data_IF_704398367468
#
_entry.id   IF_704398367468
#
_cell.length_a   1.000
_cell.length_b   1.000
_cell.length_c   1.000
_cell.angle_alpha   90.00
_cell.angle_beta   90.00
_cell.angle_gamma   90.00
#
_symmetry.space_group_name_H-M   'P 1'
#
loop_
_entity.id
_entity.type
_entity.pdbx_description
1 polymer ?
#
# COMPACT_ATOMS: atom_id res chain seq x y z
N UNK A 1 37.33 -1.62 23.81
CA UNK A 1 37.77 -3.33 23.72
C UNK A 1 36.75 -3.89 24.58
N UNK A 2 35.74 -5.00 25.10
CA UNK A 2 34.71 -5.53 25.66
C UNK A 2 33.71 -5.08 25.18
N UNK A 3 33.50 -5.90 23.57
CA UNK A 3 32.42 -6.51 23.30
C UNK A 3 30.84 -6.78 23.67
N UNK A 4 30.14 -6.45 22.45
CA UNK A 4 28.77 -7.02 22.34
C UNK A 4 28.47 -8.26 22.51
N UNK A 5 27.59 -8.66 23.61
CA UNK A 5 26.85 -9.93 24.04
C UNK A 5 25.89 -9.68 23.57
N UNK A 6 26.06 -11.46 22.53
CA UNK A 6 25.14 -12.33 21.99
C UNK A 6 23.90 -12.07 22.34
N UNK A 7 23.00 -12.01 22.07
CA UNK A 7 21.46 -12.08 22.52
C UNK A 7 21.18 -13.24 21.37
N UNK A 8 21.69 -14.18 21.92
CA UNK A 8 21.37 -15.96 21.11
C UNK A 8 19.62 -15.62 21.27
N UNK A 9 19.04 -15.59 19.93
CA UNK A 9 17.58 -15.99 20.25
C UNK A 9 16.72 -17.19 20.83
N UNK A 10 17.00 -17.29 21.78
CA UNK A 10 16.18 -18.48 22.40
C UNK A 10 15.33 -17.73 23.87
N UNK A 11 13.94 -17.16 23.48
CA UNK A 11 12.85 -16.60 24.32
C UNK A 11 12.60 -18.26 25.06
N UNK A 12 12.55 -18.44 26.43
CA UNK A 12 12.49 -19.16 27.14
C UNK A 12 11.24 -19.00 28.00
N UNK A 13 9.93 -18.29 26.74
CA UNK A 13 8.83 -18.21 27.34
C UNK A 13 7.92 -20.07 27.61
N UNK A 14 7.56 -20.49 28.71
CA UNK A 14 6.59 -21.43 28.43
C UNK A 14 5.63 -21.72 27.28
N UNK A 15 5.46 -21.48 26.62
CA UNK A 15 4.21 -21.45 25.53
C UNK A 15 4.37 -22.98 24.47
N UNK A 16 5.04 -24.25 25.01
CA UNK A 16 5.94 -25.17 24.26
C UNK A 16 4.40 -26.51 23.59
N UNK A 17 3.52 -25.94 23.06
CA UNK A 17 2.18 -26.52 23.00
C UNK A 17 1.33 -25.87 21.65
N UNK A 18 1.86 -25.02 21.02
CA UNK A 18 0.82 -24.17 19.88
C UNK A 18 1.82 -24.12 18.87
N UNK A 19 1.45 -24.75 17.03
CA UNK A 19 2.52 -24.90 16.06
C UNK A 19 2.92 -23.48 15.71
N UNK A 20 4.09 -23.27 15.36
CA UNK A 20 4.89 -22.11 15.46
C UNK A 20 4.05 -21.62 14.25
N UNK A 21 3.68 -20.03 14.30
CA UNK A 21 3.37 -19.29 12.64
C UNK A 21 3.71 -17.99 13.44
N UNK A 22 4.46 -17.43 13.69
CA UNK A 22 4.98 -16.27 13.93
C UNK A 22 6.77 -15.72 13.06
N UNK A 23 6.83 -15.10 12.26
CA UNK A 23 7.93 -15.00 11.55
C UNK A 23 8.76 -14.06 11.96
N UNK A 24 8.81 -13.69 13.12
CA UNK A 24 10.02 -13.15 13.92
C UNK A 24 9.23 -13.04 15.54
N UNK A 25 9.92 -12.45 16.15
CA UNK A 25 10.05 -12.61 17.76
C UNK A 25 8.67 -11.48 17.83
N UNK A 26 9.14 -10.51 17.17
CA UNK A 26 7.96 -8.84 17.03
C UNK A 26 6.37 -9.48 16.58
N UNK A 27 6.45 -10.23 16.36
CA UNK A 27 4.86 -11.04 16.20
C UNK A 27 4.36 -11.83 16.85
N UNK A 28 5.25 -11.58 18.35
CA UNK A 28 4.51 -12.21 19.76
C UNK A 28 3.81 -11.80 20.56
N UNK A 29 2.19 -12.29 20.96
CA UNK A 29 1.89 -10.74 21.56
C UNK A 29 2.48 -10.71 23.43
N UNK A 30 3.24 -11.71 23.80
CA UNK A 30 3.62 -11.28 24.82
C UNK A 30 4.85 -10.57 24.97
N UNK A 31 5.62 -10.47 23.70
CA UNK A 31 6.73 -9.39 23.22
C UNK A 31 5.87 -8.17 23.24
N UNK A 32 4.52 -7.91 22.32
CA UNK A 32 4.11 -6.84 22.35
C UNK A 32 3.87 -6.04 23.62
N UNK A 33 3.49 -7.15 24.58
CA UNK A 33 3.45 -6.55 26.28
C UNK A 33 4.24 -6.28 27.19
N UNK A 34 5.39 -7.13 27.23
CA UNK A 34 6.58 -6.59 27.80
C UNK A 34 7.44 -5.68 27.14
N UNK A 35 7.33 -5.60 25.92
CA UNK A 35 8.01 -4.31 25.36
C UNK A 35 7.18 -2.55 25.40
N UNK A 36 5.47 -3.22 25.19
CA UNK A 36 5.01 -1.98 25.61
C UNK A 36 5.53 -0.86 26.55
N UNK A 37 6.32 -1.08 27.55
CA UNK A 37 6.69 -0.06 28.80
C UNK A 37 8.02 0.46 27.60
N UNK A 38 8.91 -0.36 27.59
CA UNK A 38 10.03 0.00 26.76
C UNK A 38 9.41 0.81 25.05
N UNK A 39 8.73 0.64 24.59
CA UNK A 39 8.25 1.36 23.10
C UNK A 39 7.34 2.61 24.30
N UNK A 40 6.61 2.73 25.28
CA UNK A 40 6.70 3.74 25.89
C UNK A 40 7.52 5.25 25.58
N UNK A 41 8.75 5.15 24.98
CA UNK A 41 9.82 5.66 24.89
C UNK A 41 10.25 5.64 23.76
N UNK A 42 9.61 5.21 22.94
CA UNK A 42 9.57 5.56 21.06
C UNK A 42 8.93 6.90 21.19
N UNK A 43 9.83 7.43 20.28
CA UNK A 43 8.90 8.94 20.15
C UNK A 43 7.85 8.73 18.99
N UNK A 44 6.58 8.70 19.16
CA UNK A 44 5.77 8.89 18.83
C UNK A 44 5.91 10.61 18.30
N UNK A 45 5.41 10.51 17.37
CA UNK A 45 5.67 11.74 16.02
C UNK A 45 7.55 12.27 15.50
N UNK A 46 7.71 11.47 14.82
CA UNK A 46 8.59 11.71 13.78
C UNK A 46 8.28 12.25 12.74
N UNK A 47 8.56 13.34 12.75
CA UNK A 47 8.82 13.79 10.76
C UNK A 47 9.53 13.05 9.84
N UNK A 48 10.31 13.66 8.87
CA UNK A 48 11.50 12.40 8.19
C UNK A 48 12.47 11.95 8.81
N UNK A 49 12.89 10.41 8.72
CA UNK A 49 14.33 10.36 9.21
C UNK A 49 15.00 10.16 8.16
N UNK A 50 16.24 11.04 8.64
CA UNK A 50 17.16 10.68 7.34
C UNK A 50 18.07 9.08 7.48
N UNK A 51 17.75 9.01 6.45
CA UNK A 51 18.75 7.55 6.30
C UNK A 51 19.86 7.80 6.02
N UNK A 52 20.88 6.88 5.86
CA UNK A 52 22.48 5.95 5.31
C UNK A 52 22.42 6.95 4.13
N UNK A 53 22.08 7.14 3.60
CA UNK A 53 22.03 7.34 1.82
C UNK A 53 21.35 8.96 1.99
N UNK A 54 21.62 9.83 3.29
CA UNK A 54 21.40 11.10 3.16
C UNK A 54 20.12 11.61 2.40
N UNK A 55 18.98 10.77 2.60
CA UNK A 55 16.97 11.01 2.28
C UNK A 55 16.57 10.92 2.90
N UNK A 56 15.51 11.89 3.62
CA UNK A 56 14.92 12.13 4.60
C UNK A 56 13.28 11.39 4.09
N UNK A 57 13.15 10.19 4.72
CA UNK A 57 12.01 9.62 4.26
C UNK A 57 10.90 9.51 5.55
N UNK A 58 9.60 9.14 5.10
CA UNK A 58 9.01 8.91 6.65
C UNK A 58 9.10 7.85 7.06
N UNK A 59 8.52 7.43 8.56
CA UNK A 59 9.26 6.68 9.35
C UNK A 59 8.51 5.12 8.66
N UNK A 60 7.77 4.73 8.17
CA UNK A 60 7.47 3.51 7.89
C UNK A 60 8.22 3.27 6.28
N UNK A 61 8.67 4.54 5.85
CA UNK A 61 9.95 4.12 4.40
C UNK A 61 11.18 3.97 4.68
N UNK A 62 11.50 4.05 6.22
CA UNK A 62 12.90 4.00 6.41
C UNK A 62 12.94 3.18 7.14
N UNK A 63 12.20 1.88 7.16
CA UNK A 63 12.14 0.54 7.86
C UNK A 63 13.45 -0.56 7.14
N UNK A 64 12.72 -0.55 5.74
CA UNK A 64 13.73 -2.11 5.13
C UNK A 64 14.25 -1.25 3.76
N UNK A 65 14.64 -1.90 2.73
CA UNK A 65 15.50 -1.36 1.60
C UNK A 65 14.28 -1.51 0.64
N UNK A 66 13.07 -2.51 0.56
CA UNK A 66 12.45 -2.32 -1.08
C UNK A 66 11.38 -1.79 -0.40
N UNK A 67 10.68 -1.47 1.01
CA UNK A 67 9.80 -0.30 1.20
C UNK A 67 10.28 0.93 0.88
N UNK A 68 11.41 1.33 1.16
CA UNK A 68 12.10 2.04 0.65
C UNK A 68 11.89 2.73 -0.68
N UNK A 69 12.76 1.48 -1.63
CA UNK A 69 12.66 1.84 -2.99
C UNK A 69 11.01 1.55 -3.19
N UNK A 70 10.18 1.32 -3.16
CA UNK A 70 8.57 1.18 -3.18
C UNK A 70 8.26 3.07 -2.98
N UNK A 71 8.60 3.73 -1.97
CA UNK A 71 8.55 5.22 -1.44
C UNK A 71 9.09 6.08 -2.74
N UNK A 72 10.57 5.63 -3.00
CA UNK A 72 10.88 6.60 -3.85
C UNK A 72 11.04 6.53 -5.12
N UNK A 73 10.77 5.40 -5.89
CA UNK A 73 10.05 5.13 -6.85
C UNK A 73 8.63 5.27 -7.47
N UNK A 74 7.96 5.13 -6.70
CA UNK A 74 6.12 4.46 -6.76
C UNK A 74 5.40 5.43 -6.04
N UNK A 75 5.20 5.30 -4.68
CA UNK A 75 4.66 6.23 -3.77
C UNK A 75 4.46 7.37 -3.98
N UNK A 76 3.24 8.19 -4.22
CA UNK A 76 3.26 9.28 -4.64
C UNK A 76 2.98 9.82 -6.14
N UNK A 77 4.12 8.95 -6.90
CA UNK A 77 4.52 9.77 -8.50
C UNK A 77 2.82 9.13 -9.04
N UNK A 78 2.42 10.50 -9.62
CA UNK A 78 0.76 10.37 -10.26
C UNK A 78 0.78 9.37 -11.49
N UNK A 79 -0.22 8.67 -11.42
CA UNK A 79 -0.60 8.02 -12.13
C UNK A 79 -1.14 8.93 -13.10
N UNK A 80 -1.14 8.19 -14.43
CA UNK A 80 -1.85 9.57 -15.22
C UNK A 80 -2.59 7.88 -16.58
N UNK A 81 -1.91 6.99 -16.76
CA UNK A 81 -2.49 5.97 -17.36
C UNK A 81 -3.60 5.04 -16.79
N UNK A 82 -4.18 4.43 -17.39
CA UNK A 82 -5.14 3.43 -16.81
C UNK A 82 -4.80 2.08 -16.08
N UNK A 83 -3.94 1.65 -16.79
CA UNK A 83 -2.70 0.72 -16.21
C UNK A 83 -2.40 0.97 -14.82
N UNK A 84 -1.63 1.99 -14.83
CA UNK A 84 -1.16 2.89 -13.59
C UNK A 84 -1.57 3.52 -12.44
N UNK A 85 -2.72 3.59 -12.79
CA UNK A 85 -4.06 3.79 -11.95
C UNK A 85 -5.00 2.23 -11.58
N UNK A 86 -4.87 1.48 -12.14
CA UNK A 86 -5.29 0.17 -11.58
C UNK A 86 -4.84 -0.38 -11.07
N UNK A 87 -2.90 -0.53 -11.38
CA UNK A 87 -1.86 -1.37 -10.30
C UNK A 87 -2.04 -0.63 -9.19
N UNK A 88 -2.23 0.92 -9.27
CA UNK A 88 -2.11 1.45 -7.74
C UNK A 88 -3.59 0.86 -7.19
N UNK A 89 -4.41 0.78 -7.89
CA UNK A 89 -6.11 0.51 -6.71
C UNK A 89 -5.51 -0.65 -6.46
N UNK A 90 -5.05 -2.19 -7.63
CA UNK A 90 -5.12 -3.47 -6.95
C UNK A 90 -4.12 -3.55 -5.84
N UNK A 91 -2.90 -2.59 -5.77
CA UNK A 91 -1.92 -2.72 -4.74
C UNK A 91 -3.16 -2.21 -2.97
N UNK A 92 -3.64 -1.73 -3.30
CA UNK A 92 -4.35 -1.54 -1.83
C UNK A 92 -5.25 -2.90 -1.01
N UNK A 93 -6.13 -2.80 -2.89
CA UNK A 93 -7.15 -4.61 -2.52
C UNK A 93 -6.08 -5.76 -1.65
N UNK A 94 -4.73 -6.08 -2.55
CA UNK A 94 -4.20 -6.88 -2.14
C UNK A 94 -3.34 -6.76 -0.90
N UNK A 95 -3.38 -5.36 -0.47
CA UNK A 95 -2.49 -4.83 0.75
C UNK A 95 -3.53 -5.06 2.33
N UNK A 96 -4.63 -4.89 2.26
CA UNK A 96 -5.55 -5.19 3.23
C UNK A 96 -5.19 -6.34 3.85
N UNK A 97 -4.93 -5.68 5.10
CA UNK A 97 -4.77 -7.03 6.54
C UNK A 97 -3.06 -7.45 6.18
N UNK A 98 -2.00 -6.73 5.96
CA UNK A 98 -1.01 -7.53 5.36
C UNK A 98 0.16 -6.28 5.95
N UNK A 99 1.28 -6.77 6.34
CA UNK A 99 2.41 -5.56 6.07
C UNK A 99 2.85 -5.18 4.35
N UNK A 100 2.78 -3.87 4.33
CA UNK A 100 3.36 -3.25 2.93
C UNK A 100 4.54 -4.25 2.26
N UNK A 101 5.64 -4.43 3.45
CA UNK A 101 6.81 -5.40 2.71
C UNK A 101 6.21 -6.55 2.73
N UNK A 102 5.34 -7.43 3.34
CA UNK A 102 4.78 -8.75 2.61
C UNK A 102 4.36 -8.86 1.39
N UNK A 103 3.42 -7.53 1.06
CA UNK A 103 2.92 -7.46 -0.50
C UNK A 103 3.83 -6.87 -1.43
N UNK A 104 5.09 -6.08 -1.00
CA UNK A 104 5.65 -6.03 -1.97
C UNK A 104 6.48 -7.28 -2.27
N UNK A 105 7.03 -8.27 -1.99
CA UNK A 105 7.78 -9.03 -1.80
C UNK A 105 7.38 -9.94 -2.83
N UNK A 106 5.83 -10.21 -2.68
CA UNK A 106 5.36 -11.09 -3.50
C UNK A 106 4.70 -10.27 -5.02
N UNK A 107 5.08 -8.75 -4.67
CA UNK A 107 4.35 -8.36 -6.50
C UNK A 107 5.06 -8.02 -7.47
N UNK A 108 6.19 -8.80 -7.58
CA UNK A 108 6.74 -9.35 -8.91
C UNK A 108 6.29 -10.15 -9.65
N UNK A 109 5.75 -11.06 -8.37
CA UNK A 109 5.41 -12.50 -8.82
C UNK A 109 3.00 -12.09 -9.43
N UNK A 110 2.92 -11.00 -8.67
CA UNK A 110 1.54 -10.56 -9.08
C UNK A 110 1.45 -10.07 -9.88
N UNK A 111 2.91 -8.91 -10.66
CA UNK A 111 2.74 -8.54 -11.91
C UNK A 111 2.63 -9.33 -12.98
N UNK A 112 2.93 -10.96 -12.97
CA UNK A 112 3.13 -11.63 -14.00
C UNK A 112 1.38 -12.49 -14.20
N UNK A 113 1.29 -12.42 -13.01
CA UNK A 113 0.02 -13.28 -13.20
C UNK A 113 -1.22 -12.68 -13.70
N UNK A 114 -1.01 -11.38 -13.20
CA UNK A 114 -1.99 -10.26 -13.74
C UNK A 114 -1.79 -9.81 -14.93
N UNK A 115 -0.82 -10.04 -15.93
CA UNK A 115 -0.16 -9.40 -17.05
C UNK A 115 -0.18 -7.88 -17.28
N UNK A 116 0.87 -8.41 -15.52
CA UNK A 116 1.52 -6.61 -15.67
C UNK A 116 0.26 -5.42 -15.20
N UNK A 117 -0.76 -5.91 -14.91
CA UNK A 117 -2.15 -5.36 -14.58
C UNK A 117 -2.82 -4.57 -15.40
N UNK A 118 -2.78 -5.04 -17.07
CA UNK A 118 -3.56 -4.72 -17.60
C UNK A 118 -5.19 -5.01 -17.48
N UNK A 119 -6.08 -3.93 -17.32
CA UNK A 119 -7.39 -3.79 -17.08
C UNK A 119 -7.91 -4.87 -17.98
N UNK A 120 -7.93 -4.70 -19.10
CA UNK A 120 -8.91 -5.53 -20.44
C UNK A 120 -7.80 -7.24 -20.07
N UNK A 121 -6.84 -7.30 -20.10
CA UNK A 121 -6.80 -8.56 -19.70
C UNK A 121 -7.42 -9.56 -18.22
N UNK A 122 -6.92 -8.48 -17.64
CA UNK A 122 -7.37 -8.94 -15.63
C UNK A 122 -8.99 -9.55 -16.30
N UNK A 123 -9.71 -8.78 -17.02
CA UNK A 123 -11.16 -9.00 -16.91
C UNK A 123 -11.69 -9.41 -17.96
N UNK A 124 -10.77 -10.79 -17.90
CA UNK A 124 -10.87 -11.69 -19.00
C UNK A 124 -10.81 -12.67 -18.36
N UNK A 125 -9.87 -12.88 -16.82
CA UNK A 125 -9.18 -13.72 -16.03
C UNK A 125 -10.77 -14.70 -15.27
N UNK A 126 -10.57 -15.95 -15.63
CA UNK A 126 -12.24 -16.81 -15.26
C UNK A 126 -11.92 -17.68 -13.50
N UNK A 127 -12.54 -18.14 -12.95
CA UNK A 127 -12.29 -18.82 -11.81
C UNK A 127 -11.18 -19.96 -11.47
N UNK A 128 -11.22 -20.52 -12.59
CA UNK A 128 -10.44 -21.21 -13.03
C UNK A 128 -8.73 -20.37 -12.85
N UNK A 129 -8.20 -19.39 -13.15
CA UNK A 129 -6.91 -18.83 -13.19
C UNK A 129 -6.92 -18.27 -11.66
N UNK A 130 -7.89 -18.06 -10.86
CA UNK A 130 -7.78 -17.96 -9.79
C UNK A 130 -7.53 -19.10 -8.49
N UNK A 131 -7.78 -20.66 -9.17
CA UNK A 131 -7.48 -21.78 -8.80
C UNK A 131 -6.31 -21.81 -8.92
N UNK A 132 -5.50 -21.44 -10.26
CA UNK A 132 -4.19 -21.92 -10.58
C UNK A 132 -3.18 -20.94 -9.53
N UNK A 133 -4.15 -19.68 -9.22
CA UNK A 133 -3.14 -18.83 -8.44
C UNK A 133 -3.17 -19.22 -7.23
N UNK A 134 -4.21 -19.50 -6.53
CA UNK A 134 -4.23 -20.15 -5.59
C UNK A 134 -3.28 -21.09 -4.98
N UNK A 135 -2.82 -22.00 -6.13
CA UNK A 135 -1.51 -23.13 -5.91
C UNK A 135 -0.60 -22.17 -6.02
N UNK A 136 0.01 -20.97 -6.45
CA UNK A 136 1.56 -20.40 -6.03
C UNK A 136 1.50 -19.86 -5.04
N UNK A 137 2.56 -20.51 -4.48
CA UNK A 137 3.60 -19.85 -2.86
C UNK A 137 3.79 -18.61 -3.27
N UNK A 138 4.08 -18.13 -4.29
CA UNK A 138 4.64 -16.61 -4.73
C UNK A 138 3.84 -15.62 -4.67
N UNK A 139 2.15 -16.20 -4.50
CA UNK A 139 0.97 -15.24 -4.76
C UNK A 139 0.83 -15.18 -3.62
N UNK A 140 -0.37 -13.70 -3.50
CA UNK A 140 -1.65 -13.81 -1.99
C UNK A 140 -2.47 -15.14 -2.30
N UNK A 141 -2.04 -15.88 -1.81
CA UNK A 141 -2.96 -17.32 -1.45
C UNK A 141 -4.45 -17.01 -1.01
N UNK A 142 -5.23 -16.13 -1.43
CA UNK A 142 -6.44 -15.23 -0.68
C UNK A 142 -7.68 -14.97 -1.91
N UNK A 143 -8.57 -16.13 -2.01
CA UNK A 143 -9.22 -15.92 -3.14
C UNK A 143 -9.97 -14.96 -3.56
N UNK A 144 -10.99 -14.16 -2.40
CA UNK A 144 -11.61 -12.94 -1.89
C UNK A 144 -10.68 -12.14 -2.96
N UNK A 145 -9.38 -11.91 -2.20
CA UNK A 145 -8.80 -10.69 -2.75
C UNK A 145 -8.33 -10.71 -4.47
N UNK A 146 -8.20 -11.89 -4.75
CA UNK A 146 -7.87 -12.55 -6.42
C UNK A 146 -9.23 -12.41 -7.41
N UNK A 147 -10.20 -12.80 -6.65
CA UNK A 147 -11.43 -12.22 -7.41
C UNK A 147 -11.55 -11.20 -7.49
N UNK A 148 -11.82 -9.92 -6.47
CA UNK A 148 -11.65 -8.55 -6.44
C UNK A 148 -11.01 -8.39 -7.26
N UNK A 149 -9.63 -8.54 -7.45
CA UNK A 149 -8.87 -7.92 -8.72
C UNK A 149 -9.44 -7.76 -9.76
N UNK A 150 -9.76 -9.22 -10.28
CA UNK A 150 -10.32 -9.70 -11.24
C UNK A 150 -11.74 -8.98 -11.61
N UNK A 151 -12.80 -8.16 -10.94
CA UNK A 151 -14.14 -7.84 -10.33
C UNK A 151 -13.56 -5.77 -10.72
N UNK A 152 -12.83 -5.73 -10.11
CA UNK A 152 -12.11 -4.67 -10.31
C UNK A 152 -11.58 -4.24 -11.58
N UNK A 153 -10.47 -4.93 -12.21
CA UNK A 153 -10.64 -5.18 -13.60
C UNK A 153 -11.62 -4.86 -14.68
N UNK A 154 -12.59 -5.74 -14.82
CA UNK A 154 -14.27 -5.77 -15.42
C UNK A 154 -14.90 -4.17 -15.25
N UNK A 155 -14.90 -3.79 -14.22
CA UNK A 155 -15.77 -2.77 -13.56
C UNK A 155 -15.11 -1.29 -14.64
N UNK A 156 -13.48 -1.42 -14.23
CA UNK A 156 -12.98 -0.81 -15.12
C UNK A 156 -13.03 -0.44 -16.55
N UNK A 157 -12.75 -1.45 -17.23
CA UNK A 157 -13.08 -2.00 -18.82
C UNK A 157 -14.71 -1.28 -18.95
N UNK A 158 -15.74 -1.61 -18.30
CA UNK A 158 -16.85 -1.15 -18.30
C UNK A 158 -16.93 0.83 -18.14
N UNK A 159 -16.47 1.25 -17.37
CA UNK A 159 -16.51 2.38 -17.23
C UNK A 159 -15.89 3.01 -19.11
N UNK A 160 -15.50 2.65 -19.87
CA UNK A 160 -14.76 2.75 -21.04
C UNK A 160 -16.49 2.85 -21.55
N UNK A 161 -17.34 2.53 -21.38
CA UNK A 161 -18.58 2.51 -22.11
C UNK A 161 -19.38 4.12 -21.90
N UNK A 162 -18.88 4.49 -20.66
CA UNK A 162 -20.04 5.78 -20.49
C UNK A 162 -18.75 7.02 -20.91
N UNK A 163 -17.87 7.00 -21.57
CA UNK A 163 -17.15 8.12 -22.20
C UNK A 163 -15.85 8.42 -20.84
N UNK A 164 -15.62 7.50 -20.04
CA UNK A 164 -15.12 7.63 -19.13
C UNK A 164 -14.05 6.96 -18.26
N UNK A 165 -13.00 7.50 -18.15
CA UNK A 165 -11.55 6.28 -17.64
C UNK A 165 -11.10 6.34 -16.40
N UNK A 166 -10.38 5.19 -15.60
CA UNK A 166 -10.47 5.32 -14.32
C UNK A 166 -9.44 6.62 -13.76
N UNK A 167 -8.69 6.96 -14.12
CA UNK A 167 -7.92 8.03 -14.12
C UNK A 167 -8.45 9.41 -13.71
N UNK A 168 -9.70 9.51 -15.07
CA UNK A 168 -10.17 11.02 -14.98
C UNK A 168 -10.89 10.95 -13.47
N UNK A 169 -11.75 9.52 -13.30
CA UNK A 169 -12.67 9.40 -12.28
C UNK A 169 -11.59 9.76 -11.01
N UNK A 170 -10.70 8.92 -10.91
CA UNK A 170 -9.72 9.35 -9.67
C UNK A 170 -9.87 10.56 -9.31
N UNK A 171 -8.64 11.46 -10.45
CA UNK A 171 -8.18 12.98 -10.29
C UNK A 171 -9.26 13.93 -10.33
N UNK A 172 -10.72 13.31 -10.52
CA UNK A 172 -12.20 14.83 -10.20
C UNK A 172 -12.17 14.66 -8.48
N UNK A 173 -11.61 13.58 -7.98
CA UNK A 173 -11.33 13.89 -6.23
C UNK A 173 -10.51 14.18 -5.67
N UNK A 174 -9.61 15.08 -6.19
CA UNK A 174 -8.45 15.36 -5.77
C UNK A 174 -8.76 17.21 -5.14
N UNK A 175 -8.44 17.27 -3.56
CA UNK A 175 -8.56 17.93 -2.69
C UNK A 175 -7.93 19.42 -3.60
N UNK A 176 -8.59 20.44 -3.35
CA UNK A 176 -8.48 21.52 -3.56
C UNK A 176 -7.20 22.59 -2.91
N UNK A 177 -7.26 21.80 -2.07
CA UNK A 177 -6.05 21.97 -1.01
C UNK A 177 -5.43 20.88 -0.64
N UNK A 178 -4.12 21.14 -1.25
CA UNK A 178 -3.14 19.91 -1.25
C UNK A 178 -2.50 19.93 0.35
N UNK A 179 -2.70 18.47 0.76
CA UNK A 179 -2.03 18.63 2.50
C UNK A 179 -0.41 18.97 2.52
N UNK A 180 -0.38 19.93 3.83
CA UNK A 180 1.26 20.35 3.88
C UNK A 180 1.39 19.13 5.47
N UNK A 181 1.45 17.99 5.51
CA UNK A 181 1.86 17.48 6.91
C UNK A 181 3.61 17.29 6.76
N UNK A 182 3.81 17.47 8.39
CA UNK A 182 4.74 17.62 8.93
C UNK A 182 5.02 16.20 9.39
N UNK A 183 4.25 15.53 10.20
CA UNK A 183 4.37 14.61 10.87
C UNK A 183 3.15 13.17 10.30
N UNK A 184 3.60 12.19 10.54
CA UNK A 184 2.19 10.86 10.28
C UNK A 184 0.83 11.36 10.61
N UNK A 185 1.02 11.75 11.82
CA UNK A 185 -0.25 11.94 12.38
C UNK A 185 -1.28 13.25 11.92
N UNK A 186 -0.22 14.15 11.33
CA UNK A 186 -1.02 15.26 10.29
C UNK A 186 -1.87 14.72 8.89
N UNK A 187 -1.55 13.42 8.51
CA UNK A 187 -2.06 12.21 7.45
C UNK A 187 -3.55 11.84 8.21
N UNK A 188 -4.69 12.49 7.89
CA UNK A 188 -5.89 11.87 8.58
C UNK A 188 -5.90 10.42 7.85
N UNK A 189 -6.78 9.11 8.41
CA UNK A 189 -7.26 7.98 7.88
C UNK A 189 -7.81 8.09 6.85
N UNK A 190 -8.80 9.12 6.64
CA UNK A 190 -9.85 9.02 5.57
C UNK A 190 -10.00 10.53 5.08
N UNK A 191 -10.64 11.06 4.17
CA UNK A 191 -11.18 12.37 3.83
C UNK A 191 -12.61 12.63 3.13
N UNK A 192 -13.27 13.55 3.10
CA UNK A 192 -14.63 13.25 2.57
C UNK A 192 -14.59 13.00 1.19
N UNK A 193 -13.26 13.57 0.47
CA UNK A 193 -12.88 13.34 -0.98
C UNK A 193 -12.71 11.64 -1.29
N UNK A 194 -12.30 11.43 -0.25
CA UNK A 194 -11.91 9.41 -0.39
C UNK A 194 -13.02 8.67 -0.07
N UNK A 195 -14.00 9.24 0.72
CA UNK A 195 -15.18 8.67 0.96
C UNK A 195 -16.17 8.79 0.11
N UNK A 196 -16.22 9.88 -0.89
CA UNK A 196 -16.73 10.25 -2.07
C UNK A 196 -16.29 9.25 -3.21
N UNK A 197 -15.15 9.40 -3.48
CA UNK A 197 -14.36 8.10 -4.55
C UNK A 197 -14.89 6.79 -4.02
N UNK A 198 -14.33 6.15 -3.05
CA UNK A 198 -15.09 5.26 -2.34
C UNK A 198 -16.75 4.39 -2.84
N UNK A 199 -17.44 5.05 -2.70
CA UNK A 199 -18.91 5.76 -3.12
C UNK A 199 -19.46 5.32 -4.35
N UNK A 200 -18.44 6.33 -5.40
CA UNK A 200 -18.35 6.49 -6.61
C UNK A 200 -17.58 5.35 -7.44
N UNK A 201 -16.57 4.72 -6.83
CA UNK A 201 -16.14 3.37 -7.03
C UNK A 201 -16.93 2.04 -7.11
N UNK A 202 -17.56 2.27 -6.11
CA UNK A 202 -18.52 0.77 -5.64
C UNK A 202 -19.67 0.85 -6.60
N UNK A 203 -20.94 1.95 -6.66
CA UNK A 203 -21.44 2.00 -7.71
C UNK A 203 -21.57 1.88 -8.47
N UNK A 204 -20.25 2.00 -9.72
CA UNK A 204 -19.63 1.05 -10.69
C UNK A 204 -19.19 -0.41 -10.59
N UNK A 205 -19.27 -1.14 -9.55
CA UNK A 205 -19.41 -2.30 -9.65
C UNK A 205 -17.65 -2.68 -8.83
N UNK A 206 -16.95 -1.26 -8.56
CA UNK A 206 -15.70 -2.04 -7.58
C UNK A 206 -15.90 -2.38 -6.26
N UNK A 207 -14.96 -3.55 -5.53
CA UNK A 207 -15.21 -4.01 -4.56
C UNK A 207 -13.76 -3.88 -3.96
N UNK A 208 -13.58 -4.25 -2.41
CA UNK A 208 -12.77 -4.07 -1.49
C UNK A 208 -12.15 -2.60 -1.50
N UNK A 209 -12.96 -1.75 -1.78
CA UNK A 209 -12.51 -0.37 -1.44
C UNK A 209 -13.43 0.77 -0.98
N UNK A 210 -13.08 0.91 0.60
CA UNK A 210 -13.45 1.73 1.63
C UNK A 210 -13.05 3.23 1.67
N UNK A 211 -13.61 4.07 2.13
CA UNK A 211 -13.05 5.38 2.58
C UNK A 211 -11.67 5.19 2.61
N UNK A 212 -10.90 4.49 3.80
CA UNK A 212 -9.30 4.29 4.10
C UNK A 212 -8.64 4.01 3.00
N UNK A 213 -9.21 2.51 2.33
CA UNK A 213 -8.56 2.55 1.59
C UNK A 213 -8.27 3.16 0.32
N UNK A 214 -9.94 3.74 -0.41
CA UNK A 214 -9.69 5.06 -1.37
C UNK A 214 -8.40 6.25 -0.82
N UNK A 215 -8.27 6.54 0.53
CA UNK A 215 -7.54 7.65 1.03
C UNK A 215 -6.02 6.90 0.51
N UNK A 216 -5.53 6.12 1.02
CA UNK A 216 -4.57 5.40 0.54
C UNK A 216 -3.60 5.34 -0.49
N UNK A 217 -4.77 4.73 -1.49
CA UNK A 217 -5.09 4.74 -2.80
C UNK A 217 -4.82 6.10 -3.68
N UNK A 218 -5.64 7.23 -3.17
CA UNK A 218 -5.09 8.36 -4.04
C UNK A 218 -3.89 8.97 -3.45
N UNK A 219 -3.12 8.53 -2.20
CA UNK A 219 -1.92 8.89 -1.49
C UNK A 219 -0.93 8.26 -2.60
N UNK A 220 -1.06 6.87 -2.45
CA UNK A 220 -0.04 5.54 -3.83
C UNK A 220 -0.07 6.16 -4.91
N UNK A 221 -1.40 6.83 -5.71
CA UNK A 221 -1.16 6.80 -7.20
C UNK A 221 -0.90 8.94 -7.72
N UNK A 222 -0.50 9.17 -5.94
CA UNK A 222 -0.24 10.67 -6.58
C UNK A 222 -1.60 11.66 -6.86
N UNK A 223 -2.76 10.99 -6.70
CA UNK A 223 -3.55 12.01 -7.05
C UNK A 223 -3.64 12.79 -5.73
N UNK A 224 -2.99 12.87 -4.48
CA UNK A 224 -2.91 13.41 -3.37
C UNK A 224 -1.28 13.07 -2.71
N UNK A 225 -0.96 14.85 -2.45
CA UNK A 225 0.47 14.32 -1.97
C UNK A 225 0.65 14.60 -0.62
N UNK A 226 1.02 13.80 0.47
CA UNK A 226 1.45 13.12 1.75
C UNK A 226 2.16 12.80 1.92
N UNK A 227 3.40 13.43 1.09
CA UNK A 227 5.03 13.34 1.31
C UNK A 227 4.93 14.63 2.58
N UNK A 228 6.06 14.05 3.69
CA UNK A 228 6.24 14.65 4.84
C UNK A 228 6.98 15.94 4.66
N UNK A 229 6.70 17.33 4.99
CA UNK A 229 7.62 18.28 4.69
C UNK A 229 9.20 17.83 5.32
N UNK A 230 10.24 18.31 4.22
CA UNK A 230 11.34 17.70 4.57
C UNK A 230 11.80 16.15 4.26
N UNK A 231 10.66 15.80 3.33
CA UNK A 231 11.00 14.59 2.87
C UNK A 231 11.62 14.39 1.72
N UNK A 232 12.60 13.92 1.25
CA UNK A 232 13.43 14.09 0.01
C UNK A 232 12.61 14.10 -1.22
N UNK A 233 11.10 13.35 -1.19
CA UNK A 233 10.51 13.35 -2.32
C UNK A 233 9.11 14.96 -2.86
N UNK A 234 9.23 15.59 -1.31
CA UNK A 234 8.50 16.91 -1.40
C UNK A 234 8.99 17.77 -2.10
N UNK A 235 10.61 18.08 -1.29
CA UNK A 235 11.71 18.83 -2.39
C UNK A 235 11.96 18.29 -3.31
N UNK A 236 11.80 17.45 -4.00
CA UNK A 236 12.24 17.19 -5.37
C UNK A 236 11.06 17.74 -6.41
N UNK A 237 9.60 18.05 -5.67
CA UNK A 237 8.81 19.30 -6.59
C UNK A 237 7.78 18.49 -7.85
N UNK A 238 7.13 17.23 -6.93
CA UNK A 238 6.43 15.93 -7.92
C UNK A 238 4.95 17.10 -7.86
N UNK A 239 5.21 16.98 -9.63
CA UNK A 239 4.10 18.17 -9.45
C UNK A 239 2.26 16.92 -9.70
N UNK A 240 1.82 17.16 -8.94
CA UNK A 240 0.95 16.49 -8.96
C UNK A 240 -0.80 17.31 -9.50
N UNK A 241 -0.38 17.23 -10.89
CA UNK A 241 -1.33 17.77 -12.16
C UNK A 241 -1.53 16.60 -12.98
N UNK A 242 -2.51 16.39 -13.28
CA UNK A 242 -2.95 15.56 -14.57
C UNK A 242 -2.44 16.64 -16.19
N UNK A 243 -1.73 15.90 -16.57
CA UNK A 243 -1.46 16.92 -18.05
C UNK A 243 -2.97 16.61 -19.10
N UNK A 244 -3.94 17.19 -18.79
CA UNK A 244 -4.70 16.52 -19.65
C UNK A 244 -5.21 14.75 -19.86
N UNK A 245 -7.10 14.51 -19.24
CA UNK A 245 -7.23 13.46 -19.83
C UNK A 245 -8.25 12.97 -20.68
#
# INVERSE_FOLDING_TARGET
MTTYLDFETHCTCSYDHLPFDFLTIDDCPLHARLLAPLLEDKPAIVGPVMCEDGKARPPWAATDPLTRLYYDTTWGVPGLSENEMFRALCFQVLQSGLSMRAVLRKFPALNRAFSDFDPYVVAQMTEADVEKMLDNPALIRNRTKLSAVITNAEATVAMRRDGTCLPELVWAYQPAIMPQPETMLDIPERTEESAALARDLKARGFTFIGPKSAWLFMQAAGVVNTHLQGSWRRDAGLRMTPLEF
#
